data_IF_064823259845
#
_entry.id   IF_064823259845
#
_cell.length_a   1.000
_cell.length_b   1.000
_cell.length_c   1.000
_cell.angle_alpha   90.00
_cell.angle_beta   90.00
_cell.angle_gamma   90.00
#
_symmetry.space_group_name_H-M   'P 1'
#
loop_
_entity.id
_entity.type
_entity.pdbx_description
1 polymer ?
#
# COMPACT_ATOMS: atom_id res chain seq x y z
N UNK A 1 -21.54 -13.34 24.00
CA UNK A 1 -21.54 -14.13 22.32
C UNK A 1 -20.26 -14.10 22.14
N UNK A 2 -19.74 -15.32 21.65
CA UNK A 2 -18.39 -15.41 20.75
C UNK A 2 -18.27 -15.09 19.25
N UNK A 3 -17.59 -13.92 19.18
CA UNK A 3 -17.42 -13.38 17.98
C UNK A 3 -16.21 -14.70 17.57
N UNK A 4 -16.02 -15.89 17.58
CA UNK A 4 -14.85 -16.43 17.26
C UNK A 4 -14.41 -15.89 15.47
N UNK A 5 -13.54 -15.95 15.98
CA UNK A 5 -12.87 -15.01 14.46
C UNK A 5 -13.30 -15.75 13.21
N UNK A 6 -14.10 -15.52 12.10
CA UNK A 6 -14.73 -16.00 10.75
C UNK A 6 -13.27 -15.96 9.77
N UNK A 7 -13.02 -16.74 9.08
CA UNK A 7 -11.74 -16.49 8.52
C UNK A 7 -11.70 -15.95 7.42
N UNK A 8 -11.23 -14.85 6.91
CA UNK A 8 -11.48 -13.66 6.23
C UNK A 8 -11.87 -14.10 4.46
N UNK A 9 -11.39 -15.61 4.82
CA UNK A 9 -11.38 -16.05 3.03
C UNK A 9 -13.07 -15.98 2.71
N UNK A 10 -13.89 -15.89 3.74
CA UNK A 10 -15.27 -16.42 3.69
C UNK A 10 -16.43 -15.23 3.33
N UNK A 11 -14.94 -13.74 3.47
CA UNK A 11 -15.70 -12.59 2.89
C UNK A 11 -14.92 -11.57 1.70
N UNK A 12 -14.57 -12.56 1.00
CA UNK A 12 -14.07 -11.88 -0.24
C UNK A 12 -14.49 -12.56 -1.74
N UNK A 13 -15.02 -11.34 -2.33
CA UNK A 13 -15.23 -11.64 -4.05
C UNK A 13 -14.29 -12.61 -4.23
N UNK A 14 -15.11 -13.66 -4.91
CA UNK A 14 -14.68 -14.59 -6.17
C UNK A 14 -14.37 -13.77 -7.30
N UNK A 15 -14.59 -12.70 -7.62
CA UNK A 15 -13.55 -11.98 -8.92
C UNK A 15 -12.64 -11.46 -8.77
N UNK A 16 -12.44 -10.46 -7.84
CA UNK A 16 -11.23 -9.67 -7.74
C UNK A 16 -10.92 -10.23 -6.51
N UNK A 17 -11.19 -11.63 -5.75
CA UNK A 17 -10.73 -11.90 -4.50
C UNK A 17 -9.98 -10.73 -3.41
N UNK A 18 -10.87 -9.81 -3.35
CA UNK A 18 -10.55 -8.77 -2.31
C UNK A 18 -11.76 -9.34 -1.43
N UNK A 19 -11.73 -8.28 -0.17
CA UNK A 19 -12.67 -8.19 0.86
C UNK A 19 -13.59 -7.57 -0.16
N UNK A 20 -14.77 -7.54 0.39
CA UNK A 20 -15.81 -6.81 -0.74
C UNK A 20 -15.74 -5.31 -0.49
N UNK A 21 -16.29 -4.89 -1.76
CA UNK A 21 -16.84 -2.81 -1.80
C UNK A 21 -18.24 -3.14 -2.17
N UNK A 22 -19.04 -2.68 -1.45
CA UNK A 22 -20.25 -2.50 -2.07
C UNK A 22 -20.56 -3.80 -2.24
N UNK A 23 -20.73 -4.73 -1.80
CA UNK A 23 -21.56 -6.14 -1.79
C UNK A 23 -23.06 -6.40 -2.39
N UNK A 24 -23.25 -7.20 -2.79
CA UNK A 24 -24.63 -7.46 -3.67
C UNK A 24 -24.48 -8.30 -3.14
N UNK A 25 -26.07 -9.54 -3.11
CA UNK A 25 -26.17 -10.53 -3.10
C UNK A 25 -27.08 -11.16 -3.99
N UNK A 26 -26.20 -11.76 -4.93
CA UNK A 26 -27.39 -12.62 -6.42
C UNK A 26 -28.74 -13.53 -5.79
N UNK A 27 -29.42 -13.55 -6.41
CA UNK A 27 -30.94 -14.37 -5.67
C UNK A 27 -30.30 -15.93 -5.51
N UNK A 28 -29.43 -16.19 -6.26
CA UNK A 28 -28.88 -17.59 -5.46
C UNK A 28 -27.75 -17.69 -4.31
N UNK A 29 -28.07 -16.67 -3.50
CA UNK A 29 -27.17 -16.05 -2.31
C UNK A 29 -25.56 -15.95 -2.61
N UNK A 30 -25.09 -15.86 -3.58
CA UNK A 30 -23.37 -15.99 -3.69
C UNK A 30 -23.22 -14.00 -3.27
N UNK A 31 -22.38 -13.83 -3.04
CA UNK A 31 -21.79 -12.12 -2.84
C UNK A 31 -21.02 -11.29 -3.78
N UNK A 32 -20.95 -10.39 -4.57
CA UNK A 32 -19.77 -10.31 -5.24
C UNK A 32 -19.60 -8.55 -4.98
N UNK A 33 -18.43 -8.24 -5.03
CA UNK A 33 -18.61 -6.55 -5.09
C UNK A 33 -19.51 -5.76 -6.35
N UNK A 34 -20.23 -5.06 -5.88
CA UNK A 34 -21.22 -4.24 -7.28
C UNK A 34 -20.54 -4.10 -8.66
N UNK A 35 -19.72 -3.69 -8.58
CA UNK A 35 -18.59 -3.24 -9.89
C UNK A 35 -18.36 -4.60 -10.35
N UNK A 36 -17.77 -5.40 -9.67
CA UNK A 36 -17.47 -6.89 -10.33
C UNK A 36 -18.39 -7.66 -10.85
N UNK A 37 -19.86 -7.77 -10.00
CA UNK A 37 -20.57 -8.25 -10.76
C UNK A 37 -21.46 -7.66 -11.78
N UNK A 38 -21.15 -6.26 -11.83
CA UNK A 38 -21.80 -5.42 -12.75
C UNK A 38 -21.28 -5.66 -14.20
N UNK A 39 -19.87 -5.55 -14.16
CA UNK A 39 -18.84 -5.55 -15.24
C UNK A 39 -19.20 -7.03 -15.67
N UNK A 40 -19.38 -8.15 -14.98
CA UNK A 40 -19.32 -10.08 -15.77
C UNK A 40 -20.78 -9.46 -16.28
N UNK A 41 -21.75 -9.36 -15.70
CA UNK A 41 -23.27 -9.33 -16.62
C UNK A 41 -23.14 -8.20 -17.86
N UNK A 42 -22.22 -7.12 -17.91
CA UNK A 42 -22.44 -6.26 -18.80
C UNK A 42 -21.49 -6.93 -20.15
N UNK A 43 -20.57 -7.83 -19.97
CA UNK A 43 -19.37 -8.75 -21.08
C UNK A 43 -20.34 -10.04 -21.05
N UNK A 44 -21.59 -10.09 -21.19
CA UNK A 44 -22.85 -11.40 -21.14
C UNK A 44 -23.84 -10.97 -21.71
N UNK A 45 -24.28 -11.81 -22.82
CA UNK A 45 -25.69 -11.99 -23.26
C UNK A 45 -26.54 -12.29 -22.23
N UNK A 46 -25.92 -13.34 -21.09
CA UNK A 46 -26.46 -13.28 -20.43
C UNK A 46 -26.27 -13.41 -18.71
N UNK A 47 -26.96 -13.09 -18.16
CA UNK A 47 -27.18 -12.65 -16.63
C UNK A 47 -26.90 -13.97 -15.90
N UNK A 48 -25.69 -14.33 -15.38
CA UNK A 48 -25.30 -15.54 -14.67
C UNK A 48 -24.62 -15.49 -13.60
N UNK A 49 -24.70 -16.32 -12.19
CA UNK A 49 -23.54 -15.90 -11.17
C UNK A 49 -22.36 -16.67 -11.61
N UNK A 50 -21.14 -15.92 -11.70
CA UNK A 50 -19.96 -16.28 -11.48
C UNK A 50 -19.73 -17.50 -11.01
N UNK A 51 -20.22 -17.93 -9.85
CA UNK A 51 -20.01 -19.44 -8.56
C UNK A 51 -20.54 -20.45 -8.95
N UNK A 52 -21.99 -20.05 -8.90
CA UNK A 52 -22.68 -21.65 -9.52
C UNK A 52 -23.34 -21.58 -10.68
N UNK A 53 -23.08 -20.48 -11.62
CA UNK A 53 -23.65 -20.81 -12.87
C UNK A 53 -24.93 -20.50 -13.17
N UNK A 54 -25.98 -20.24 -11.84
CA UNK A 54 -27.08 -20.21 -12.06
C UNK A 54 -27.57 -19.07 -13.02
N UNK A 55 -28.64 -19.42 -13.98
CA UNK A 55 -28.67 -18.25 -15.17
C UNK A 55 -29.93 -17.14 -14.54
N UNK A 56 -29.88 -15.99 -14.58
CA UNK A 56 -31.03 -15.28 -14.29
C UNK A 56 -31.87 -14.33 -15.57
N UNK A 57 -32.82 -15.06 -15.96
CA UNK A 57 -33.28 -14.74 -17.64
C UNK A 57 -33.33 -13.02 -17.44
N UNK A 58 -33.92 -12.20 -16.60
CA UNK A 58 -33.78 -10.68 -16.67
C UNK A 58 -32.64 -10.55 -15.50
N UNK A 59 -31.86 -9.32 -15.89
CA UNK A 59 -31.05 -8.85 -15.12
C UNK A 59 -32.01 -8.25 -13.29
N UNK A 60 -31.53 -9.16 -12.62
CA UNK A 60 -32.11 -8.75 -11.25
C UNK A 60 -32.02 -7.29 -10.84
N UNK A 61 -32.16 -6.61 -10.29
CA UNK A 61 -32.26 -5.48 -9.45
C UNK A 61 -30.93 -5.88 -8.16
N UNK A 62 -29.83 -5.17 -7.93
CA UNK A 62 -28.92 -5.27 -6.86
C UNK A 62 -28.60 -4.09 -6.17
N UNK A 63 -29.04 -4.16 -4.74
CA UNK A 63 -28.83 -3.89 -4.10
C UNK A 63 -27.62 -4.18 -3.21
N UNK A 64 -27.11 -3.03 -2.34
CA UNK A 64 -25.61 -3.23 -1.53
C UNK A 64 -26.83 -3.81 -0.23
N UNK A 65 -25.86 -4.57 0.30
CA UNK A 65 -25.94 -5.87 1.78
C UNK A 65 -25.15 -5.30 2.44
N UNK A 66 -26.16 -4.35 3.09
CA UNK A 66 -25.69 -3.73 4.21
C UNK A 66 -25.28 -4.53 5.34
N UNK A 67 -25.52 -6.18 5.50
CA UNK A 67 -24.76 -6.62 6.67
C UNK A 67 -23.83 -7.03 6.22
N UNK A 68 -23.61 -7.07 4.95
CA UNK A 68 -22.20 -8.13 4.80
C UNK A 68 -21.11 -6.54 4.08
N UNK A 69 -21.56 -5.20 4.08
CA UNK A 69 -21.21 -3.77 3.76
C UNK A 69 -20.03 -4.12 5.37
N UNK A 70 -20.98 -3.82 6.58
CA UNK A 70 -20.82 -3.82 8.13
C UNK A 70 -19.84 -4.99 7.95
N UNK A 71 -20.04 -6.04 8.22
CA UNK A 71 -19.09 -6.95 8.17
C UNK A 71 -17.76 -6.90 7.52
N UNK A 72 -17.67 -6.54 6.00
CA UNK A 72 -16.57 -6.62 5.22
C UNK A 72 -15.61 -5.01 5.98
N UNK A 73 -16.31 -3.97 6.27
CA UNK A 73 -15.85 -2.39 7.24
C UNK A 73 -15.03 -3.18 8.25
N UNK A 74 -15.24 -3.53 9.15
CA UNK A 74 -15.02 -4.78 10.47
C UNK A 74 -13.48 -5.03 9.68
N UNK A 75 -13.52 -6.10 8.94
CA UNK A 75 -12.39 -7.28 8.54
C UNK A 75 -11.48 -6.01 7.96
N UNK A 76 -11.72 -5.03 7.15
CA UNK A 76 -11.01 -4.27 6.42
C UNK A 76 -10.39 -3.09 8.05
N UNK A 77 -11.03 -3.00 8.69
CA UNK A 77 -10.46 -1.94 9.84
C UNK A 77 -9.49 -3.25 11.00
N UNK A 78 -9.94 -4.53 10.79
CA UNK A 78 -9.17 -5.43 11.55
C UNK A 78 -7.93 -6.35 10.78
N UNK A 79 -7.96 -5.51 9.67
CA UNK A 79 -6.93 -5.86 8.87
C UNK A 79 -5.43 -4.72 9.18
N UNK A 80 -6.31 -3.35 9.18
CA UNK A 80 -5.90 -2.34 9.65
C UNK A 80 -5.37 -2.36 10.84
N UNK A 81 -5.78 -2.59 11.82
CA UNK A 81 -5.49 -2.75 13.17
C UNK A 81 -4.73 -4.24 13.53
N UNK A 82 -4.97 -5.33 13.17
CA UNK A 82 -4.09 -6.47 13.13
C UNK A 82 -2.83 -6.45 12.37
N UNK A 83 -2.11 -5.18 11.67
CA UNK A 83 -1.12 -4.80 11.53
C UNK A 83 -0.74 -3.95 12.93
N UNK A 84 -1.47 -4.12 14.20
CA UNK A 84 -0.93 -3.00 14.91
C UNK A 84 -1.17 -4.38 16.36
N UNK A 85 -0.12 -5.66 16.04
CA UNK A 85 0.61 -6.14 17.55
C UNK A 85 1.95 -5.67 17.15
N UNK A 86 2.12 -5.12 18.50
CA UNK A 86 3.47 -4.62 18.84
C UNK A 86 4.78 -4.92 18.40
N UNK A 87 5.78 -3.98 18.06
CA UNK A 87 6.96 -3.61 17.13
C UNK A 87 7.34 -3.82 15.99
N UNK A 88 6.49 -3.49 15.07
CA UNK A 88 6.99 -3.21 13.83
C UNK A 88 6.85 -1.59 13.49
N UNK A 89 8.39 -1.47 12.34
CA UNK A 89 8.19 0.83 12.43
C UNK A 89 7.44 1.17 11.51
N UNK A 90 6.48 0.07 10.78
CA UNK A 90 5.48 1.21 9.92
C UNK A 90 4.93 2.22 9.95
N UNK A 91 5.03 3.31 10.21
CA UNK A 91 4.15 4.53 10.09
C UNK A 91 3.87 5.15 8.78
N UNK A 92 5.00 4.90 8.06
CA UNK A 92 4.98 5.71 6.68
C UNK A 92 3.64 5.40 5.76
N UNK A 93 3.11 6.44 5.64
CA UNK A 93 1.99 6.00 4.30
C UNK A 93 2.19 6.95 2.74
N UNK A 94 1.74 6.31 1.95
CA UNK A 94 2.12 6.78 0.55
C UNK A 94 2.05 8.07 0.22
N UNK A 95 2.88 9.01 -0.07
CA UNK A 95 2.41 10.16 -0.67
C UNK A 95 1.32 10.73 -1.96
N UNK A 96 1.59 9.84 -2.41
CA UNK A 96 0.88 10.14 -3.86
C UNK A 96 -0.49 9.68 -4.05
N UNK A 97 -0.86 8.66 -3.01
CA UNK A 97 -2.46 8.46 -2.97
C UNK A 97 -3.40 9.89 -2.68
N UNK A 98 -4.22 10.32 -3.59
CA UNK A 98 -5.38 11.52 -3.54
C UNK A 98 -6.55 11.10 -2.24
N UNK A 99 -6.56 9.95 -1.59
CA UNK A 99 -6.98 9.67 -0.62
C UNK A 99 -7.25 8.70 0.24
N UNK A 100 -7.88 7.65 0.55
CA UNK A 100 -7.24 6.31 1.60
C UNK A 100 -5.80 6.83 0.89
N UNK A 101 -4.53 7.04 1.94
CA UNK A 101 -3.50 6.22 2.14
C UNK A 101 -2.76 5.29 2.36
N UNK A 102 -2.57 4.35 1.07
CA UNK A 102 -2.33 3.14 1.87
C UNK A 102 -0.45 2.95 2.56
N UNK A 103 -0.20 1.84 3.11
CA UNK A 103 0.98 1.71 3.46
C UNK A 103 1.95 1.51 2.66
N UNK A 104 3.21 2.55 2.86
CA UNK A 104 4.27 2.41 1.63
C UNK A 104 4.82 1.12 1.88
N UNK A 105 5.21 0.89 0.55
CA UNK A 105 6.49 -0.59 0.71
C UNK A 105 7.54 -0.25 0.52
N UNK A 106 7.55 1.06 -0.23
CA UNK A 106 9.43 1.43 -0.37
C UNK A 106 9.53 3.07 -0.58
N UNK A 107 10.36 4.08 0.62
CA UNK A 107 10.66 4.85 0.27
C UNK A 107 11.41 5.31 -1.20
N UNK A 108 11.76 6.38 -2.39
CA UNK A 108 12.77 7.00 -3.13
C UNK A 108 13.63 8.08 -2.50
N UNK A 109 14.92 7.68 -2.41
CA UNK A 109 15.84 8.70 -1.98
C UNK A 109 16.17 9.90 -2.96
N UNK A 110 15.97 9.13 -4.28
CA UNK A 110 15.61 10.52 -5.29
C UNK A 110 14.38 11.29 -5.41
N UNK A 111 13.35 10.54 -5.18
CA UNK A 111 12.27 11.42 -5.34
C UNK A 111 11.38 12.02 -4.49
N UNK A 112 12.32 11.53 -3.01
CA UNK A 112 12.01 11.77 -1.85
C UNK A 112 10.28 12.01 -1.40
N UNK A 113 9.74 10.58 -1.66
CA UNK A 113 8.38 10.07 -1.66
C UNK A 113 8.47 8.85 -1.08
N UNK A 114 7.31 8.61 -0.43
CA UNK A 114 7.02 7.25 -0.35
C UNK A 114 6.24 6.27 -0.59
N UNK A 115 5.98 5.14 -1.28
CA UNK A 115 5.05 4.81 -2.49
C UNK A 115 4.56 3.36 -1.89
N UNK A 116 3.13 3.16 -2.10
CA UNK A 116 2.46 2.07 -2.36
C UNK A 116 2.79 1.13 -2.92
N UNK A 117 2.27 0.14 -3.45
CA UNK A 117 2.62 -0.98 -4.17
C UNK A 117 2.54 -0.46 -5.63
N UNK A 118 1.00 -0.30 -5.94
CA UNK A 118 0.56 0.73 -7.12
C UNK A 118 1.55 1.60 -7.69
N UNK A 119 2.12 2.70 -6.56
CA UNK A 119 2.70 3.76 -7.13
C UNK A 119 4.80 3.59 -7.01
N UNK A 120 4.33 2.32 -6.23
CA UNK A 120 5.92 1.73 -6.84
C UNK A 120 6.14 1.34 -8.02
N UNK A 121 5.45 0.42 -8.97
CA UNK A 121 5.19 -0.06 -10.16
C UNK A 121 6.63 1.13 -10.86
N UNK A 122 6.00 1.83 -11.43
CA UNK A 122 6.80 2.56 -12.60
C UNK A 122 8.21 2.75 -11.89
N UNK A 123 8.79 2.75 -10.72
CA UNK A 123 9.79 2.69 -10.19
C UNK A 123 10.79 1.27 -10.93
N UNK A 124 10.10 -0.17 -10.74
CA UNK A 124 10.19 -1.22 -11.15
C UNK A 124 10.37 -1.64 -12.93
N UNK A 125 9.64 -0.75 -13.37
CA UNK A 125 9.54 -1.05 -15.17
C UNK A 125 10.08 -0.10 -15.63
N UNK A 126 10.08 1.66 -15.38
CA UNK A 126 10.01 2.34 -16.40
C UNK A 126 12.14 2.80 -16.66
N UNK A 127 12.35 2.43 -17.25
CA UNK A 127 14.18 2.00 -16.97
C UNK A 127 14.78 3.55 -16.46
N UNK A 128 14.01 5.15 -16.85
CA UNK A 128 14.79 5.98 -16.60
C UNK A 128 14.94 5.88 -14.59
N UNK A 129 13.12 5.34 -13.97
CA UNK A 129 13.01 5.04 -12.55
C UNK A 129 14.03 4.16 -11.84
N UNK A 130 13.93 3.15 -12.65
CA UNK A 130 14.90 1.66 -11.81
C UNK A 130 16.05 2.29 -11.57
N UNK A 131 16.65 3.27 -11.40
CA UNK A 131 18.28 3.74 -11.23
C UNK A 131 17.92 4.27 -10.29
N UNK A 132 16.54 4.84 -9.68
CA UNK A 132 16.89 5.30 -8.34
C UNK A 132 16.86 4.40 -7.21
N UNK A 133 17.52 4.79 -6.64
CA UNK A 133 17.26 4.21 -5.20
C UNK A 133 16.18 4.23 -4.19
N UNK A 134 15.45 3.00 -3.79
CA UNK A 134 14.69 2.47 -3.28
C UNK A 134 15.15 1.83 -1.57
N UNK A 135 14.73 2.19 -0.39
CA UNK A 135 15.07 1.85 0.82
C UNK A 135 13.42 1.24 1.31
N UNK A 136 13.73 0.72 2.55
CA UNK A 136 12.33 0.86 3.61
C UNK A 136 11.94 2.17 4.15
N UNK A 137 10.77 2.11 3.79
CA UNK A 137 9.44 3.33 4.24
C UNK A 137 10.12 4.01 5.62
N UNK A 138 10.21 5.17 5.09
CA UNK A 138 11.11 5.83 6.26
C UNK A 138 10.45 7.21 6.34
N UNK A 139 10.10 7.89 7.76
CA UNK A 139 9.53 9.60 8.05
C UNK A 139 10.73 10.24 7.58
N UNK A 140 9.99 11.65 7.17
CA UNK A 140 11.32 12.66 7.38
C UNK A 140 12.41 12.73 5.87
N UNK A 141 12.39 12.09 5.09
CA UNK A 141 13.01 12.06 4.12
C UNK A 141 14.32 13.12 3.57
N UNK A 142 13.38 13.98 4.27
CA UNK A 142 13.99 15.21 3.71
C UNK A 142 15.35 15.95 4.70
N UNK A 143 15.18 14.95 6.20
CA UNK A 143 16.53 15.30 7.05
C UNK A 143 17.51 14.07 6.54
N UNK A 144 17.33 13.43 5.38
CA UNK A 144 18.54 12.87 4.54
C UNK A 144 19.21 13.45 3.47
N UNK A 145 18.12 14.80 3.41
CA UNK A 145 19.16 15.67 2.74
C UNK A 145 19.97 16.77 3.29
N UNK A 146 21.13 16.73 2.88
CA UNK A 146 21.73 18.07 3.27
C UNK A 146 21.08 18.92 2.56
N UNK A 147 20.81 20.36 3.54
CA UNK A 147 20.38 21.23 2.87
C UNK A 147 21.20 22.51 2.50
N UNK A 148 22.56 22.22 2.73
CA UNK A 148 23.38 23.24 1.69
C UNK A 148 23.53 23.00 0.38
N UNK A 149 23.85 21.07 0.13
CA UNK A 149 24.31 20.91 -1.04
C UNK A 149 23.12 20.04 -1.77
N UNK A 150 22.06 19.63 -1.68
CA UNK A 150 20.82 18.71 -1.69
C UNK A 150 20.81 17.52 -2.40
N UNK A 151 22.25 17.05 -1.24
CA UNK A 151 22.46 15.69 -1.52
C UNK A 151 22.13 14.69 -0.59
N UNK A 152 22.15 13.22 -0.71
CA UNK A 152 22.28 12.63 0.70
C UNK A 152 23.08 12.80 1.63
N UNK A 153 22.76 12.73 2.59
CA UNK A 153 23.24 12.30 3.80
C UNK A 153 23.96 10.90 4.16
N UNK A 154 25.22 10.66 3.35
CA UNK A 154 25.44 9.08 3.49
C UNK A 154 26.59 8.67 4.03
N UNK A 155 27.85 9.74 5.09
CA UNK A 155 28.35 9.78 5.57
C UNK A 155 28.39 10.47 6.93
N UNK A 156 28.88 9.41 7.64
CA UNK A 156 28.94 10.38 9.45
C UNK A 156 30.08 10.60 9.78
N UNK A 157 30.20 11.67 10.39
CA UNK A 157 31.39 12.15 11.11
C UNK A 157 31.25 11.55 12.42
N UNK A 158 32.38 11.44 13.17
CA UNK A 158 32.33 10.75 14.08
C UNK A 158 32.85 11.75 15.25
N UNK A 159 33.56 12.64 14.77
CA UNK A 159 34.12 13.79 15.79
C UNK A 159 33.30 14.94 16.22
N UNK A 160 32.00 15.13 15.04
CA UNK A 160 31.03 15.89 15.28
C UNK A 160 30.09 15.31 15.37
N UNK A 161 29.91 14.28 15.16
CA UNK A 161 28.94 13.26 15.92
C UNK A 161 27.42 14.13 14.50
N UNK A 162 27.80 13.68 13.08
CA UNK A 162 26.48 14.54 12.39
C UNK A 162 26.95 13.89 10.93
N UNK A 163 25.44 13.49 10.45
CA UNK A 163 25.58 13.49 9.15
C UNK A 163 25.93 14.41 7.97
N UNK A 164 26.97 13.80 6.97
CA UNK A 164 27.39 14.84 6.05
C UNK A 164 26.95 14.11 4.72
N UNK A 165 26.76 15.27 3.29
CA UNK A 165 27.32 14.59 2.10
C UNK A 165 28.52 14.73 1.50
N UNK A 166 28.54 13.58 0.49
CA UNK A 166 29.95 13.63 -0.32
C UNK A 166 30.71 15.05 -0.47
N UNK A 167 29.69 16.05 -1.27
CA UNK A 167 30.44 17.24 -0.96
C UNK A 167 30.82 17.78 -0.01
N UNK A 168 30.39 17.56 0.97
CA UNK A 168 30.66 18.60 2.38
C UNK A 168 31.90 17.57 3.24
N UNK A 169 32.25 16.38 2.70
CA UNK A 169 33.31 15.84 3.34
C UNK A 169 34.54 16.26 2.51
N UNK A 170 34.62 16.40 1.11
CA UNK A 170 35.74 16.69 0.32
C UNK A 170 36.32 18.53 0.49
N UNK A 171 35.46 18.65 1.38
CA UNK A 171 36.01 20.17 1.41
C UNK A 171 36.12 20.69 2.86
N UNK A 172 35.41 20.68 4.05
CA UNK A 172 35.24 20.68 5.44
C UNK A 172 35.49 20.20 6.29
N UNK A 173 34.95 18.45 5.91
CA UNK A 173 35.57 17.82 6.76
C UNK A 173 36.46 17.05 7.46
N UNK A 174 37.47 17.34 8.52
CA UNK A 174 38.83 17.51 8.42
C UNK A 174 38.32 16.04 9.34
N UNK A 175 37.62 15.13 9.60
CA UNK A 175 37.38 14.13 10.17
C UNK A 175 37.91 12.99 9.15
N UNK A 176 39.70 12.51 10.30
CA UNK A 176 39.77 10.95 9.74
C UNK A 176 39.18 9.96 9.80
N UNK A 177 38.39 9.66 10.28
CA UNK A 177 37.00 8.84 10.68
C UNK A 177 35.84 8.95 9.94
N UNK A 178 35.40 8.52 9.03
CA UNK A 178 33.80 8.49 8.24
C UNK A 178 33.65 7.44 7.87
N UNK A 179 32.43 6.60 8.32
CA UNK A 179 31.40 5.64 8.17
C UNK A 179 30.22 6.26 7.04
N UNK A 180 30.51 4.93 6.22
CA UNK A 180 29.62 5.17 4.85
C UNK A 180 28.38 4.60 5.35
N UNK A 181 27.69 4.42 5.68
CA UNK A 181 26.18 4.05 6.30
C UNK A 181 25.04 4.80 6.39
N UNK A 182 24.04 4.88 5.33
CA UNK A 182 22.80 4.92 5.40
C UNK A 182 21.88 5.14 6.43
N UNK A 183 21.89 3.73 7.18
CA UNK A 183 21.26 3.40 8.34
C UNK A 183 21.73 3.86 9.50
N UNK A 184 22.61 4.47 9.49
CA UNK A 184 23.08 5.36 10.95
C UNK A 184 22.54 7.20 10.53
N UNK A 185 22.60 7.63 9.34
CA UNK A 185 22.48 8.71 9.06
C UNK A 185 20.69 9.45 9.12
#
# INVERSE_FOLDING_TARGET
>A
IVLASLPEDHFQCSICLNVFSDPVTTPCGHNFCKTCLSEHWDKSYLCHCPVCNKRFHVRPEISTNVVIEEISVQIKKRKAETSESADAPWQVTCDVCAGIKFKALKSCLVCLTSYCEAHLEPHQRVPSLMRHRLIDPMENLEERICEKHQRLLEFFCRDEQVCICLEFWGIFCMCTILYFNINIC
#
